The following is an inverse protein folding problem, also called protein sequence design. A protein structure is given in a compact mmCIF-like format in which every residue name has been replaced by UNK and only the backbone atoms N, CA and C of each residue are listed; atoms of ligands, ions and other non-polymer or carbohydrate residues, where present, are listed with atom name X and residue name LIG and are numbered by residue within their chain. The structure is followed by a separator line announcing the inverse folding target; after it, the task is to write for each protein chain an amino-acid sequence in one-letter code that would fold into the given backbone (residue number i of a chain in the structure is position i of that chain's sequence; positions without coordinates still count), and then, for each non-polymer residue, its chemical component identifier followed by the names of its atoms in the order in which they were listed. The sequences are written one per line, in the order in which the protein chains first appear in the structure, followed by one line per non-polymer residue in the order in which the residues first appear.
data_IF_620111536753
#
_entry.id   IF_620111536753
#
_cell.length_a   1.000
_cell.length_b   1.000
_cell.length_c   1.000
_cell.angle_alpha   90.00
_cell.angle_beta   90.00
_cell.angle_gamma   90.00
#
_symmetry.space_group_name_H-M   'P 1'
#
loop_
_entity.id
_entity.type
_entity.pdbx_description
1 polymer ?
#
# COMPACT_ATOMS: atom_id res chain seq x y z
N UNK A 1 -1.70 9.97 -3.81
CA UNK A 1 -1.56 11.28 -4.66
C UNK A 1 0.01 11.26 -4.81
N UNK A 2 0.91 11.07 -3.34
CA UNK A 2 2.08 11.89 -3.49
C UNK A 2 2.77 10.87 -4.72
N UNK A 3 3.07 10.27 -5.01
CA UNK A 3 4.19 9.44 -6.01
C UNK A 3 3.86 10.34 -7.30
N UNK A 4 2.58 10.42 -7.90
CA UNK A 4 2.69 11.41 -9.06
C UNK A 4 3.18 12.94 -9.31
N UNK A 5 2.49 13.35 -7.88
CA UNK A 5 2.70 14.51 -7.76
C UNK A 5 4.40 14.82 -7.15
N UNK A 6 4.97 14.02 -6.85
CA UNK A 6 6.39 14.33 -6.35
C UNK A 6 7.60 13.46 -7.75
N UNK A 7 7.19 12.61 -8.32
CA UNK A 7 7.84 12.43 -9.77
C UNK A 7 7.75 13.60 -10.93
N UNK A 8 6.65 13.73 -11.01
CA UNK A 8 6.09 15.51 -11.63
C UNK A 8 7.01 16.09 -11.22
N UNK A 9 7.32 16.92 -9.93
CA UNK A 9 7.94 18.04 -9.49
C UNK A 9 9.77 17.58 -9.96
N UNK A 10 10.31 16.15 -9.80
CA UNK A 10 11.52 15.77 -9.81
C UNK A 10 12.01 16.06 -11.23
N UNK A 11 11.25 15.31 -12.25
CA UNK A 11 11.28 15.63 -13.35
C UNK A 11 11.10 16.73 -14.18
N UNK A 12 9.86 17.48 -13.38
CA UNK A 12 10.08 18.93 -14.02
C UNK A 12 11.26 19.88 -13.95
N UNK A 13 12.39 19.65 -13.12
CA UNK A 13 13.27 20.31 -12.60
C UNK A 13 14.34 19.34 -13.72
N UNK A 14 14.89 18.39 -13.50
CA UNK A 14 15.95 18.06 -14.42
C UNK A 14 15.55 17.91 -15.83
N UNK A 15 14.04 18.28 -16.36
CA UNK A 15 13.98 17.97 -17.91
C UNK A 15 13.12 19.29 -18.14
N UNK A 16 13.70 20.68 -17.86
CA UNK A 16 12.81 21.73 -18.55
C UNK A 16 11.98 21.79 -19.49
N UNK A 17 12.59 20.94 -20.95
CA UNK A 17 11.43 20.99 -21.91
C UNK A 17 9.91 20.07 -21.83
N UNK A 18 9.99 19.18 -20.69
CA UNK A 18 8.85 18.37 -19.96
C UNK A 18 7.74 20.08 -19.63
N UNK A 19 8.22 20.96 -19.29
CA UNK A 19 7.38 22.18 -18.75
C UNK A 19 6.76 22.81 -19.61
N UNK A 20 7.58 22.93 -21.04
CA UNK A 20 6.94 23.78 -21.87
C UNK A 20 6.27 22.80 -23.08
N UNK A 21 6.00 22.10 -23.62
CA UNK A 21 5.24 20.60 -23.81
C UNK A 21 4.31 19.70 -23.36
N UNK A 22 4.44 20.17 -21.92
CA UNK A 22 3.06 19.88 -21.94
C UNK A 22 2.63 20.69 -20.36
N UNK A 23 1.02 20.90 -19.97
CA UNK A 23 0.78 21.76 -18.58
C UNK A 23 0.70 20.67 -17.38
N UNK A 24 0.78 19.11 -17.44
CA UNK A 24 0.99 18.56 -16.43
C UNK A 24 1.46 17.12 -16.88
N UNK A 25 2.39 16.53 -15.73
CA UNK A 25 3.63 15.06 -16.67
C UNK A 25 2.53 13.84 -15.76
N UNK A 26 1.58 14.22 -15.32
CA UNK A 26 0.57 12.90 -15.11
C UNK A 26 -1.01 13.40 -15.16
N UNK A 27 -1.69 12.32 -16.03
CA UNK A 27 -3.34 12.42 -16.53
C UNK A 27 -3.43 12.19 -14.45
N UNK A 28 -4.99 12.81 -14.34
CA UNK A 28 -5.61 12.54 -12.60
C UNK A 28 -5.48 11.18 -12.47
N UNK A 29 -5.91 10.27 -13.76
CA UNK A 29 -6.22 8.63 -13.54
C UNK A 29 -5.27 8.12 -13.48
N UNK A 30 -5.46 6.48 -12.30
CA UNK A 30 -4.36 5.34 -12.14
C UNK A 30 -5.36 4.52 -12.42
N UNK A 31 -4.65 3.32 -12.21
CA UNK A 31 -5.67 1.94 -12.29
C UNK A 31 -4.10 1.13 -10.96
N UNK A 32 -4.66 0.69 -10.12
CA UNK A 32 -4.23 -0.25 -9.22
C UNK A 32 -4.93 -1.76 -8.72
N UNK A 33 -4.56 -2.41 -8.95
CA UNK A 33 -5.17 -3.84 -8.93
C UNK A 33 -4.39 -4.11 -7.36
N UNK A 34 -4.55 -5.15 -7.30
CA UNK A 34 -4.07 -6.18 -5.75
C UNK A 34 -3.36 -7.10 -6.58
N UNK A 35 -2.17 -7.52 -5.93
CA UNK A 35 -1.77 -8.57 -6.43
C UNK A 35 -1.49 -9.65 -4.77
N UNK A 36 -1.95 -11.23 -5.07
CA UNK A 36 -1.81 -11.84 -4.27
C UNK A 36 -2.87 -12.37 -3.44
N UNK A 37 -3.35 -12.98 -2.96
CA UNK A 37 -3.92 -13.63 -2.32
C UNK A 37 -3.48 -14.27 -1.17
N UNK A 38 -4.23 -14.26 0.09
CA UNK A 38 -3.81 -14.91 0.95
C UNK A 38 -3.03 -16.06 1.23
N UNK A 39 -2.26 -16.86 1.03
CA UNK A 39 -2.06 -18.56 0.65
C UNK A 39 -2.48 -18.89 1.81
N UNK A 40 -3.04 -20.20 1.95
CA UNK A 40 -4.22 -20.93 3.49
C UNK A 40 -2.80 -21.36 4.20
N UNK A 41 -1.90 -21.69 3.83
CA UNK A 41 -0.62 -21.28 4.93
C UNK A 41 -0.67 -19.51 6.42
N UNK A 42 -0.70 -19.11 5.63
CA UNK A 42 -0.42 -17.70 6.21
C UNK A 42 -2.16 -17.53 6.74
N UNK A 43 -3.22 -17.38 6.44
CA UNK A 43 -4.90 -18.16 7.23
C UNK A 43 -4.75 -19.00 7.77
N UNK A 44 -4.05 -19.97 7.80
CA UNK A 44 -3.78 -20.87 8.87
C UNK A 44 -2.85 -20.03 10.23
N UNK A 45 -1.60 -20.00 9.81
CA UNK A 45 -1.10 -19.23 10.73
C UNK A 45 -1.44 -17.88 11.74
N UNK A 46 -2.24 -17.26 10.92
CA UNK A 46 -3.03 -16.23 11.55
C UNK A 46 -3.94 -16.46 12.53
N UNK A 47 -4.64 -17.66 12.26
CA UNK A 47 -5.60 -18.25 13.18
C UNK A 47 -4.93 -18.97 14.51
N UNK A 48 -3.92 -19.66 14.45
CA UNK A 48 -3.31 -20.02 15.71
C UNK A 48 -2.42 -19.26 16.02
N UNK A 49 -1.92 -18.17 15.35
CA UNK A 49 -0.92 -17.42 16.23
C UNK A 49 -2.45 -16.42 17.08
N UNK A 50 -3.72 -15.93 16.94
CA UNK A 50 -4.87 -15.35 17.60
C UNK A 50 -4.52 -15.65 19.12
N UNK A 51 -4.38 -14.70 20.21
CA UNK A 51 -4.85 -15.53 21.62
C UNK A 51 -6.08 -15.82 21.30
N UNK A 52 -6.26 -16.93 21.52
CA UNK A 52 -7.81 -17.21 22.25
C UNK A 52 -8.32 -16.44 23.06
N UNK A 53 -9.35 -15.64 22.96
CA UNK A 53 -9.60 -14.74 24.68
C UNK A 53 -9.97 -16.38 25.61
N UNK A 54 -8.75 -16.62 26.03
CA UNK A 54 -8.86 -17.27 27.32
C UNK A 54 -8.96 -16.29 28.23
N UNK A 55 -10.26 -16.10 28.77
CA UNK A 55 -11.37 -15.44 29.99
C UNK A 55 -10.37 -16.65 30.85
N UNK A 56 -9.39 -15.39 31.58
CA UNK A 56 -8.52 -15.99 32.63
C UNK A 56 -9.63 -17.20 33.56
N UNK A 57 -9.19 -18.64 33.17
CA UNK A 57 -9.43 -19.59 34.17
C UNK A 57 -8.66 -20.00 35.02
N UNK A 58 -7.76 -18.96 35.48
CA UNK A 58 -7.09 -19.13 36.70
C UNK A 58 -7.05 -17.83 37.51
N UNK A 59 -8.49 -18.22 38.46
CA UNK A 59 -9.12 -18.18 39.51
C UNK A 59 -9.97 -19.55 40.10
N UNK A 60 -9.57 -20.08 40.23
CA UNK A 60 -9.95 -21.83 41.52
C UNK A 60 -8.35 -22.46 41.54
N UNK A 61 -8.34 -22.75 42.65
CA UNK A 61 -7.08 -23.37 42.69
C UNK A 61 -6.26 -22.75 43.54
#
# INVERSE_FOLDING_TARGET
KSFKGYTSRILRQEFPYLKTKMPTLWTNSYFVSTVGGAPLETVKQYIENQKTSQRQKDKMG
#
